data_IF_175748122212
#
_entry.id   IF_175748122212
#
_cell.length_a   1.000
_cell.length_b   1.000
_cell.length_c   1.000
_cell.angle_alpha   90.00
_cell.angle_beta   90.00
_cell.angle_gamma   90.00
#
_symmetry.space_group_name_H-M   'P 1'
#
loop_
_entity.id
_entity.type
_entity.pdbx_description
1 polymer ?
#
# COMPACT_ATOMS: atom_id res chain seq x y z
N UNK A 1 -3.41 -0.33 25.72
CA UNK A 1 -3.93 -0.55 24.70
C UNK A 1 -2.98 -1.96 23.79
N UNK A 2 -3.61 -3.21 24.97
CA UNK A 2 -2.79 -4.84 24.52
C UNK A 2 -3.39 -4.37 22.45
N UNK A 3 -1.84 -4.34 22.28
CA UNK A 3 -2.04 -4.53 20.64
C UNK A 3 -1.09 -3.77 20.04
N UNK A 4 -0.48 -2.76 20.26
CA UNK A 4 0.05 -1.65 20.03
C UNK A 4 1.20 -2.22 19.15
N UNK A 5 2.17 -2.50 19.48
CA UNK A 5 3.29 -2.83 19.14
C UNK A 5 3.55 -4.36 17.73
N UNK A 6 2.36 -5.11 17.66
CA UNK A 6 1.92 -5.75 16.39
C UNK A 6 1.38 -4.91 15.60
N UNK A 7 0.74 -3.95 15.30
CA UNK A 7 0.24 -3.40 14.00
C UNK A 7 1.15 -2.43 13.17
N UNK A 8 2.19 -1.73 14.20
CA UNK A 8 3.46 -1.11 13.50
C UNK A 8 4.56 -2.18 13.12
N UNK A 9 4.45 -2.90 13.57
CA UNK A 9 4.97 -3.87 13.20
C UNK A 9 4.99 -4.71 11.92
N UNK A 10 3.71 -4.76 11.49
CA UNK A 10 3.50 -5.25 10.18
C UNK A 10 3.43 -4.07 9.08
N UNK A 11 2.95 -3.09 9.64
CA UNK A 11 3.23 -1.96 8.83
C UNK A 11 4.67 -1.47 8.24
N UNK A 12 5.97 -1.76 8.94
CA UNK A 12 6.98 -1.65 8.96
C UNK A 12 7.49 -2.53 7.71
N UNK A 13 7.11 -3.99 8.35
CA UNK A 13 7.38 -5.03 7.40
C UNK A 13 7.12 -5.18 6.28
N UNK A 14 6.05 -4.72 5.70
CA UNK A 14 4.63 -4.92 4.96
C UNK A 14 5.50 -3.51 3.69
N UNK A 15 5.99 -2.74 4.26
CA UNK A 15 6.73 -1.57 3.80
C UNK A 15 8.01 -1.53 3.15
N UNK A 16 8.88 -2.41 4.11
CA UNK A 16 9.86 -2.61 3.98
C UNK A 16 9.73 -3.60 2.41
N UNK A 17 8.92 -4.59 2.52
CA UNK A 17 8.84 -6.10 1.44
C UNK A 17 8.74 -4.79 0.24
N UNK A 18 7.39 -3.76 0.51
CA UNK A 18 6.95 -3.03 -0.79
C UNK A 18 7.77 -2.52 -1.56
N UNK A 19 9.04 -2.21 -0.29
CA UNK A 19 9.97 -1.07 -1.09
C UNK A 19 11.34 -2.11 -1.56
N UNK A 20 11.46 -3.12 -0.75
CA UNK A 20 12.48 -4.45 -1.66
C UNK A 20 11.73 -4.73 -3.12
N UNK A 21 10.48 -5.09 -3.19
CA UNK A 21 9.77 -5.45 -4.23
C UNK A 21 10.04 -4.37 -5.52
N UNK A 22 9.09 -2.99 -5.09
CA UNK A 22 9.83 -2.03 -5.99
C UNK A 22 11.22 -1.98 -6.73
N UNK A 23 11.84 -1.96 -5.65
CA UNK A 23 13.58 -2.43 -6.06
C UNK A 23 13.96 -3.48 -7.26
N UNK A 24 13.23 -4.28 -7.01
CA UNK A 24 13.46 -5.34 -7.92
C UNK A 24 12.83 -5.48 -9.47
N UNK A 25 11.36 -5.04 -9.04
CA UNK A 25 10.66 -4.55 -10.00
C UNK A 25 10.88 -3.14 -11.28
N UNK A 26 11.59 -2.33 -10.27
CA UNK A 26 12.25 -1.22 -11.31
C UNK A 26 13.12 -1.64 -12.01
N UNK A 27 14.26 -2.51 -11.62
CA UNK A 27 15.37 -2.99 -12.45
C UNK A 27 14.90 -3.80 -13.68
N UNK A 28 13.20 -3.92 -13.71
CA UNK A 28 12.99 -4.73 -15.38
C UNK A 28 11.94 -4.12 -16.00
N UNK A 29 11.04 -3.19 -14.97
CA UNK A 29 9.94 -2.46 -15.85
C UNK A 29 10.00 -0.86 -14.74
N UNK A 30 9.36 0.24 -15.39
CA UNK A 30 9.69 1.19 -14.73
C UNK A 30 8.12 1.40 -14.38
N UNK A 31 8.11 0.65 -12.86
CA UNK A 31 6.74 0.55 -12.05
C UNK A 31 6.90 2.07 -11.13
N UNK A 32 5.54 2.28 -10.88
CA UNK A 32 4.98 3.70 -10.24
C UNK A 32 5.33 3.14 -8.98
N UNK A 33 6.61 4.31 -8.12
CA UNK A 33 7.05 3.68 -6.64
C UNK A 33 5.91 4.48 -5.64
N UNK A 34 5.18 5.89 -6.56
CA UNK A 34 3.90 6.33 -5.90
C UNK A 34 3.05 5.74 -5.93
N UNK A 35 2.63 4.59 -7.12
CA UNK A 35 1.44 3.75 -6.34
C UNK A 35 1.66 2.68 -5.69
N UNK A 36 2.88 2.21 -5.79
CA UNK A 36 3.22 0.99 -4.28
C UNK A 36 2.79 1.84 -2.95
N UNK A 37 3.49 3.11 -2.76
CA UNK A 37 3.19 3.48 -1.41
C UNK A 37 1.51 3.52 -1.57
N UNK A 38 1.26 4.32 -2.36
CA UNK A 38 -0.38 4.91 -1.61
C UNK A 38 -1.42 3.31 -1.66
N UNK A 39 -0.70 2.86 -2.12
CA UNK A 39 -1.32 1.30 -2.62
C UNK A 39 -1.61 0.24 -1.43
N UNK A 40 -0.11 0.46 -0.30
CA UNK A 40 0.08 -0.09 0.65
C UNK A 40 -0.07 0.64 1.63
N UNK A 41 -0.27 1.82 1.86
CA UNK A 41 -0.67 2.69 2.88
C UNK A 41 -2.23 2.80 2.95
N UNK A 42 -3.10 2.72 1.37
CA UNK A 42 -4.39 2.45 1.91
C UNK A 42 -5.01 1.19 1.96
N UNK A 43 -3.97 0.19 1.40
CA UNK A 43 -4.21 -1.56 2.09
C UNK A 43 -3.75 -1.87 3.86
N UNK A 44 -2.79 -0.96 4.34
CA UNK A 44 -2.82 -0.73 5.62
C UNK A 44 -4.04 -0.01 6.43
N UNK A 45 -4.44 0.89 6.13
CA UNK A 45 -5.45 1.51 7.12
C UNK A 45 -6.83 0.39 6.72
N UNK A 46 -7.41 -0.16 5.33
CA UNK A 46 -8.19 -1.10 5.69
C UNK A 46 -7.88 -2.50 6.65
N UNK A 47 -6.56 -3.11 6.72
CA UNK A 47 -6.55 -4.18 7.37
C UNK A 47 -6.41 -3.05 8.99
N UNK A 48 -6.20 -2.12 9.29
CA UNK A 48 -6.12 -1.69 10.79
C UNK A 48 -7.66 -1.31 11.36
N UNK A 49 -7.93 -1.33 10.04
CA UNK A 49 -10.08 -1.27 10.65
C UNK A 49 -10.73 -2.56 10.84
N UNK A 50 -9.83 -3.59 9.83
CA UNK A 50 -10.63 -5.40 10.36
C UNK A 50 -9.43 -6.04 11.64
N UNK A 51 -8.43 -5.52 12.11
CA UNK A 51 -7.40 -5.71 12.59
C UNK A 51 -8.24 -5.27 14.64
N UNK A 52 -8.79 -3.73 14.22
CA UNK A 52 -8.56 -2.92 15.81
C UNK A 52 -9.83 -3.81 15.71
N UNK A 53 -10.94 -3.74 14.69
CA UNK A 53 -12.36 -4.67 15.28
C UNK A 53 -13.31 -3.44 15.38
N UNK A 54 -12.98 -2.08 15.25
CA UNK A 54 -13.72 -0.78 14.80
C UNK A 54 -13.28 -0.30 13.68
N UNK A 55 -14.81 0.18 13.91
CA UNK A 55 -15.21 0.86 12.25
C UNK A 55 -14.44 2.76 12.45
N UNK A 56 -13.29 1.92 11.52
CA UNK A 56 -12.22 3.07 10.90
C UNK A 56 -12.67 3.45 9.42
N UNK A 57 -14.24 3.51 8.81
CA UNK A 57 -13.97 3.87 7.52
C UNK A 57 -14.09 5.60 7.07
N UNK A 58 -14.18 6.19 8.21
CA UNK A 58 -13.49 7.60 8.09
C UNK A 58 -11.97 7.99 7.31
N UNK A 59 -10.92 7.15 8.10
CA UNK A 59 -9.32 6.71 7.58
C UNK A 59 -9.62 6.29 6.34
N UNK A 60 -10.16 5.41 5.80
CA UNK A 60 -9.98 4.32 4.94
C UNK A 60 -10.47 5.07 3.84
N UNK A 61 -11.71 5.70 4.02
CA UNK A 61 -12.22 6.85 2.44
C UNK A 61 -11.27 7.55 2.32
N UNK A 62 -10.68 8.43 3.32
CA UNK A 62 -9.76 9.33 3.02
C UNK A 62 -8.53 9.32 2.69
N UNK A 63 -8.24 7.60 2.51
CA UNK A 63 -6.53 7.21 2.38
C UNK A 63 -7.18 6.48 0.82
N UNK A 64 -8.07 6.14 0.44
CA UNK A 64 -8.98 5.39 -0.95
C UNK A 64 -8.50 6.42 -2.07
N UNK A 65 -9.48 7.75 -1.03
CA UNK A 65 -9.62 9.12 -2.19
C UNK A 65 -8.09 10.01 -2.45
N UNK A 66 -7.25 9.55 -1.74
CA UNK A 66 -5.45 10.02 -1.58
C UNK A 66 -4.77 9.20 -2.94
N UNK A 67 -5.64 7.96 -2.83
CA UNK A 67 -5.22 6.63 -3.83
C UNK A 67 -5.08 6.49 -5.03
N UNK A 68 -6.96 7.26 -5.42
CA UNK A 68 -7.72 7.14 -6.24
C UNK A 68 -6.92 8.89 -6.66
N UNK A 69 -6.67 9.82 -6.34
CA UNK A 69 -5.91 11.35 -6.81
C UNK A 69 -4.62 10.98 -7.34
N UNK A 70 -3.72 10.24 -6.45
CA UNK A 70 -2.40 10.50 -6.99
C UNK A 70 -2.05 8.93 -7.88
N UNK A 71 -3.26 7.83 -8.24
CA UNK A 71 -2.87 7.66 -9.23
C UNK A 71 -3.24 7.98 -10.83
N UNK A 72 -4.88 8.83 -10.68
CA UNK A 72 -4.78 9.46 -11.86
C UNK A 72 -3.91 10.91 -12.10
N UNK A 73 -3.32 11.16 -11.29
CA UNK A 73 -2.15 12.31 -11.28
C UNK A 73 -1.09 11.92 -12.13
N UNK A 74 -0.84 10.44 -11.68
CA UNK A 74 0.20 9.94 -12.41
C UNK A 74 -0.04 9.26 -13.86
N UNK A 75 -1.71 8.90 -13.97
CA UNK A 75 -2.29 8.50 -15.59
C UNK A 75 -2.09 9.90 -16.61
N UNK A 76 -2.05 11.39 -15.76
CA UNK A 76 -2.09 12.17 -16.43
C UNK A 76 -1.18 12.80 -16.79
N UNK A 77 -0.01 12.83 -15.78
CA UNK A 77 1.91 13.04 -16.08
C UNK A 77 2.07 11.42 -17.15
N UNK A 78 2.17 11.45 -18.39
CA UNK A 78 2.05 10.92 -19.40
C UNK A 78 3.78 10.12 -19.47
N UNK A 79 4.23 9.97 -18.48
CA UNK A 79 5.24 9.46 -17.99
C UNK A 79 5.63 7.04 -18.19
N UNK A 80 3.91 7.05 -17.59
CA UNK A 80 3.51 5.82 -17.22
C UNK A 80 2.96 5.43 -17.76
N UNK A 81 2.82 3.84 -17.68
CA UNK A 81 1.73 3.12 -18.74
C UNK A 81 0.48 2.76 -17.42
N UNK A 82 -0.80 2.65 -17.98
CA UNK A 82 -1.76 1.89 -16.55
C UNK A 82 -0.98 1.13 -16.28
N UNK A 83 -0.26 -0.17 -16.90
CA UNK A 83 -0.37 -1.03 -16.50
C UNK A 83 1.18 -1.14 -15.26
N UNK A 84 1.64 -0.08 -15.33
CA UNK A 84 2.47 0.14 -14.33
C UNK A 84 2.44 0.66 -13.15
N UNK A 85 1.00 1.30 -13.10
CA UNK A 85 0.10 1.75 -12.08
C UNK A 85 -0.17 1.17 -11.10
N UNK A 86 -1.02 -0.15 -11.69
CA UNK A 86 -2.67 -0.86 -11.46
C UNK A 86 -1.28 -2.25 -10.72
N UNK A 87 -0.17 -2.67 -11.34
CA UNK A 87 0.71 -3.46 -10.46
C UNK A 87 1.51 -2.93 -9.36
N UNK A 88 1.88 -1.61 -9.44
CA UNK A 88 2.20 -0.89 -7.95
C UNK A 88 1.20 -0.77 -7.32
N UNK A 89 0.11 -0.52 -7.49
CA UNK A 89 -1.48 -0.70 -6.65
C UNK A 89 -1.29 -2.20 -6.03
N UNK A 90 -1.19 -3.46 -6.74
CA UNK A 90 -1.33 -4.49 -6.55
C UNK A 90 -0.16 -5.00 -5.58
N UNK A 91 1.07 -4.87 -5.76
CA UNK A 91 2.42 -5.36 -5.16
C UNK A 91 2.23 -4.41 -3.71
N UNK A 92 1.96 -3.15 -4.00
CA UNK A 92 1.51 -2.88 -2.05
C UNK A 92 1.29 -2.94 -1.73
N UNK A 93 -0.32 -3.47 -1.77
CA UNK A 93 -1.49 -4.27 -1.45
C UNK A 93 -0.71 -5.42 -0.90
N UNK A 94 -0.08 -6.61 -1.77
CA UNK A 94 0.59 -7.67 -1.45
C UNK A 94 0.99 -7.74 -0.57
N UNK A 95 1.81 -6.48 -0.19
CA UNK A 95 3.26 -6.81 0.49
C UNK A 95 2.57 -6.71 2.46
N UNK A 96 1.82 -5.38 1.78
CA UNK A 96 1.29 -4.90 3.04
C UNK A 96 0.26 -6.32 3.90
N UNK A 97 -0.93 -7.35 2.70
CA UNK A 97 -1.23 -8.12 3.32
C UNK A 97 -0.78 -9.72 3.86
N UNK A 98 0.68 -9.58 2.99
CA UNK A 98 1.51 -10.46 3.52
C UNK A 98 1.86 -10.35 4.71
N UNK A 99 2.19 -9.14 5.17
CA UNK A 99 3.12 -8.95 6.36
C UNK A 99 2.37 -8.42 7.54
N UNK A 100 0.74 -8.65 7.46
CA UNK A 100 0.11 -8.25 8.28
C UNK A 100 -0.77 -10.46 8.50
N UNK A 101 0.01 -11.25 7.89
CA UNK A 101 -0.92 -12.54 7.97
C UNK A 101 0.29 -13.05 8.18
N UNK A 102 1.89 -12.46 8.86
CA UNK A 102 3.32 -13.13 9.02
C UNK A 102 3.28 -12.57 10.73
N UNK A 103 2.55 -11.57 10.62
CA UNK A 103 2.94 -10.89 12.05
C UNK A 103 1.23 -11.34 12.81
N UNK A 104 0.58 -11.38 12.53
CA UNK A 104 -0.96 -12.02 13.23
C UNK A 104 -1.56 -13.25 13.21
#
# INVERSE_FOLDING_TARGET
>A
MPGGPSVMTFFFLGTFLAASAALMANNYFKISMHAIGVGGAATFMMLLGVVSGEPITIPIAIATIIAGVVCTSRLIVSDHHPYEIYWGLIIGALCQSVACYFVM
#
